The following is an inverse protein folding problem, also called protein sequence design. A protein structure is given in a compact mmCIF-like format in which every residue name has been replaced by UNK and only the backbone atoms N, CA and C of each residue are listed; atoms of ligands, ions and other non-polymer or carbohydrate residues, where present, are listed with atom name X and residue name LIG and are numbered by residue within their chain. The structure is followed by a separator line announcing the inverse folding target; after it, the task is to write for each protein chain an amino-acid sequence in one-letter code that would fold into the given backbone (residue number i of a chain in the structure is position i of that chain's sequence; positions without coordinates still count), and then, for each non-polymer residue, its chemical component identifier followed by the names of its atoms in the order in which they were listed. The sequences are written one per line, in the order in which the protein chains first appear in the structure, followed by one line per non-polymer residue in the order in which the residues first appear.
data_IF_477071254466
#
_entry.id   IF_477071254466
#
_cell.length_a   1.000
_cell.length_b   1.000
_cell.length_c   1.000
_cell.angle_alpha   90.00
_cell.angle_beta   90.00
_cell.angle_gamma   90.00
#
_symmetry.space_group_name_H-M   'P 1'
#
loop_
_entity.id
_entity.type
_entity.pdbx_description
1 polymer ?
#
# COMPACT_ATOMS: atom_id res chain seq x y z
N UNK A 1 7.26 -5.27 -15.26
CA UNK A 1 6.50 -4.46 -13.91
C UNK A 1 6.31 -3.24 -13.63
N UNK A 2 4.79 -3.47 -13.36
CA UNK A 2 4.58 -1.79 -12.71
C UNK A 2 5.04 -1.28 -11.37
N UNK A 3 5.73 -0.04 -11.29
CA UNK A 3 5.66 0.93 -9.98
C UNK A 3 4.46 0.67 -9.14
N UNK A 4 4.69 0.96 -7.86
CA UNK A 4 3.29 1.19 -7.08
C UNK A 4 3.49 1.92 -5.55
N UNK A 5 3.17 2.78 -5.46
CA UNK A 5 3.81 3.51 -4.20
C UNK A 5 2.75 3.03 -3.16
N UNK A 6 3.24 2.21 -2.02
CA UNK A 6 2.90 2.02 -0.71
C UNK A 6 2.61 3.34 0.34
N UNK A 7 1.95 4.15 0.38
CA UNK A 7 1.27 4.96 1.78
C UNK A 7 1.19 4.31 2.74
N UNK A 8 1.91 4.13 3.60
CA UNK A 8 1.01 3.22 5.32
C UNK A 8 1.08 4.60 5.93
N UNK A 9 -0.17 4.64 6.51
CA UNK A 9 -0.46 5.50 7.79
C UNK A 9 -0.51 5.07 9.09
N UNK A 10 -0.04 5.38 9.93
CA UNK A 10 -0.03 4.64 11.54
C UNK A 10 -0.03 6.30 12.05
N UNK A 11 -1.32 6.73 12.30
CA UNK A 11 -1.81 7.62 13.23
C UNK A 11 -1.53 9.07 12.25
N UNK A 12 -0.28 9.57 12.99
CA UNK A 12 0.28 11.00 11.96
C UNK A 12 2.06 10.88 11.48
N UNK A 13 2.37 9.48 11.56
CA UNK A 13 3.22 8.79 10.74
C UNK A 13 2.93 8.62 9.53
N UNK A 14 3.67 8.78 8.36
CA UNK A 14 3.24 8.20 6.94
C UNK A 14 4.71 7.46 6.40
N UNK A 15 4.47 6.48 5.59
CA UNK A 15 6.05 5.61 5.29
C UNK A 15 5.26 5.59 4.00
N UNK A 16 6.30 6.14 2.88
CA UNK A 16 6.55 5.99 1.37
C UNK A 16 7.33 4.66 1.01
N UNK A 17 7.12 3.54 0.51
CA UNK A 17 7.73 2.52 -0.27
C UNK A 17 7.16 2.44 -1.76
N UNK A 18 7.98 2.55 -2.66
CA UNK A 18 7.89 2.33 -3.91
C UNK A 18 7.87 0.99 -4.25
N UNK A 19 7.22 -0.02 -4.66
CA UNK A 19 7.61 -1.10 -4.86
C UNK A 19 7.18 -1.44 -6.72
N UNK A 20 8.01 -2.89 -7.27
CA UNK A 20 7.28 -3.36 -8.32
C UNK A 20 6.47 -4.54 -8.15
N UNK A 21 5.20 -4.78 -9.09
CA UNK A 21 4.20 -5.40 -9.04
C UNK A 21 3.58 -6.24 -10.18
N UNK A 22 2.62 -6.84 -10.95
CA UNK A 22 2.37 -6.80 -11.62
C UNK A 22 0.81 -6.65 -11.65
N UNK A 23 0.19 -6.74 -10.64
CA UNK A 23 -1.08 -5.33 -10.06
C UNK A 23 -1.04 -5.45 -8.94
N UNK A 24 -2.88 -4.62 -8.51
CA UNK A 24 -2.41 -4.32 -7.42
C UNK A 24 -3.10 -5.60 -6.44
N UNK A 25 -3.35 -7.12 -7.23
CA UNK A 25 -3.82 -7.76 -6.16
C UNK A 25 -2.84 -8.54 -5.25
N UNK A 26 -1.40 -8.65 -6.05
CA UNK A 26 -0.65 -8.56 -4.65
C UNK A 26 -0.13 -8.13 -3.19
N UNK A 27 -0.01 -7.07 -3.94
CA UNK A 27 0.42 -5.94 -3.36
C UNK A 27 -0.60 -5.14 -1.66
N UNK A 28 -2.18 -5.54 -2.01
CA UNK A 28 -3.22 -5.87 -1.17
C UNK A 28 -3.42 -7.19 -0.41
N UNK A 29 -2.59 -8.31 -0.83
CA UNK A 29 -2.57 -9.31 0.39
C UNK A 29 -0.98 -8.73 1.13
N UNK A 30 -0.15 -8.36 0.80
CA UNK A 30 0.78 -7.67 1.30
C UNK A 30 0.42 -6.82 2.70
N UNK A 31 -0.27 -5.48 2.21
CA UNK A 31 -0.86 -4.91 2.71
C UNK A 31 -1.58 -5.52 4.13
N UNK A 32 -2.55 -6.33 3.77
CA UNK A 32 -3.52 -6.57 4.57
C UNK A 32 -2.87 -7.53 5.50
N UNK A 33 -1.04 -8.31 5.46
CA UNK A 33 -0.87 -8.67 6.39
C UNK A 33 0.26 -7.78 6.96
N UNK A 34 0.37 -6.87 6.48
CA UNK A 34 0.83 -5.93 7.23
C UNK A 34 -0.01 -4.93 8.28
N UNK A 35 -1.35 -4.94 8.11
CA UNK A 35 -2.58 -4.43 8.81
C UNK A 35 -2.91 -5.19 10.22
N UNK A 36 -2.48 -6.92 9.92
CA UNK A 36 -2.62 -7.95 10.88
C UNK A 36 -1.47 -7.50 11.83
N UNK A 37 -0.16 -7.35 11.54
CA UNK A 37 0.81 -7.80 12.02
C UNK A 37 1.51 -6.37 12.80
N UNK A 38 0.54 -5.09 12.83
CA UNK A 38 0.58 -3.96 13.46
C UNK A 38 -0.30 -3.24 13.22
N UNK A 39 -0.86 -3.05 14.46
CA UNK A 39 -2.10 -2.68 14.93
C UNK A 39 -2.28 -1.29 14.56
N UNK A 40 -0.80 -0.57 14.58
CA UNK A 40 -0.86 1.04 14.82
C UNK A 40 -1.28 1.46 13.24
N UNK A 41 -1.44 0.50 12.21
CA UNK A 41 -1.27 0.98 11.19
C UNK A 41 -3.19 0.97 10.89
N UNK A 42 -3.45 2.54 10.58
CA UNK A 42 -5.11 3.12 10.18
C UNK A 42 -4.86 2.72 8.85
N UNK A 43 -4.06 3.01 8.17
CA UNK A 43 -4.50 3.04 6.37
C UNK A 43 -3.24 2.97 5.31
N UNK A 44 -3.58 2.02 4.24
CA UNK A 44 -2.80 1.59 3.67
C UNK A 44 -3.34 2.11 1.99
N UNK A 45 -2.61 3.35 1.87
CA UNK A 45 -3.13 3.38 0.15
C UNK A 45 -2.32 2.51 -0.70
N UNK A 46 -2.85 2.16 -2.25
CA UNK A 46 -1.34 1.46 -2.81
C UNK A 46 -2.04 2.43 -4.38
N UNK A 47 -1.15 3.35 -4.89
CA UNK A 47 -1.10 3.90 -5.82
C UNK A 47 -0.64 3.25 -7.19
N UNK A 48 -1.08 3.18 -8.33
CA UNK A 48 -0.02 2.58 -9.31
C UNK A 48 0.28 3.62 -10.35
N UNK A 49 1.96 4.08 -10.36
CA UNK A 49 2.29 5.11 -10.80
C UNK A 49 2.13 5.41 -12.38
N UNK A 50 2.06 4.18 -13.10
CA UNK A 50 1.35 4.83 -14.68
C UNK A 50 0.32 4.97 -14.50
N UNK A 51 -0.72 4.74 -14.31
CA UNK A 51 -2.44 4.91 -14.45
C UNK A 51 -2.61 5.62 -13.54
N UNK A 52 -2.14 6.36 -12.44
CA UNK A 52 -2.21 7.40 -11.15
C UNK A 52 -3.71 6.41 -10.70
N UNK A 53 -3.93 5.10 -10.46
CA UNK A 53 -5.02 4.57 -10.17
C UNK A 53 -4.71 4.14 -9.02
N UNK A 54 -5.51 4.62 -7.79
CA UNK A 54 -5.49 4.46 -6.30
C UNK A 54 -6.68 3.66 -5.77
N UNK A 55 -6.39 2.15 -4.75
CA UNK A 55 -6.73 1.48 -4.24
C UNK A 55 -6.47 2.00 -2.61
N UNK A 56 -7.21 1.94 -1.88
CA UNK A 56 -7.44 1.97 0.00
C UNK A 56 -7.65 0.34 0.09
N UNK A 57 -6.52 -0.04 1.65
CA UNK A 57 -6.78 -0.95 1.86
C UNK A 57 -7.80 -1.57 2.58
N UNK A 58 -8.05 -0.11 3.65
CA UNK A 58 -8.27 -0.18 5.02
C UNK A 58 -9.26 1.00 4.68
#
# INVERSE_FOLDING_TARGET
MRRFELKIQRGREVETRIMRANGFGSLEGMAQDMISDDYKITKITITNLATDEVKVVR
#
